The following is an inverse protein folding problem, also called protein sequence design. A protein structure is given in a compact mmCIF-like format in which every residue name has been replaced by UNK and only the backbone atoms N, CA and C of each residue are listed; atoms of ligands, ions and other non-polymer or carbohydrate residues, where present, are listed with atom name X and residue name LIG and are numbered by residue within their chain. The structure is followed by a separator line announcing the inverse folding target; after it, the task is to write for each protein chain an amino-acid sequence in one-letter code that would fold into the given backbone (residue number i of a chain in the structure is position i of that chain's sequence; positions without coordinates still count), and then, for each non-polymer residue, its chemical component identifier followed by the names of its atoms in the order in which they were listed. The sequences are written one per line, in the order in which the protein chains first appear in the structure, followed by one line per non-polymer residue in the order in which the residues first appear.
data_IF_258194583464
#
_entry.id   IF_258194583464
#
_cell.length_a   1.000
_cell.length_b   1.000
_cell.length_c   1.000
_cell.angle_alpha   90.00
_cell.angle_beta   90.00
_cell.angle_gamma   90.00
#
_symmetry.space_group_name_H-M   'P 1'
#
loop_
_entity.id
_entity.type
_entity.pdbx_description
1 polymer ?
#
# COMPACT_ATOMS: atom_id res chain seq x y z
N UNK A 1 -12.24 16.88 3.63
CA UNK A 1 -12.08 15.68 4.09
C UNK A 1 -12.38 14.79 5.49
N UNK A 2 -13.11 15.36 6.45
CA UNK A 2 -13.54 14.65 7.83
C UNK A 2 -14.65 13.86 7.43
N UNK A 3 -15.75 13.78 6.93
CA UNK A 3 -16.79 13.47 6.40
C UNK A 3 -16.49 11.55 5.57
N UNK A 4 -16.18 11.61 4.92
CA UNK A 4 -15.62 10.17 4.09
C UNK A 4 -15.05 9.23 4.97
N UNK A 5 -14.06 9.65 5.65
CA UNK A 5 -13.28 9.05 6.50
C UNK A 5 -14.20 8.45 7.95
N UNK A 6 -15.19 9.85 8.53
CA UNK A 6 -15.76 9.13 9.88
C UNK A 6 -16.74 8.28 9.17
N UNK A 7 -17.66 8.67 8.03
CA UNK A 7 -18.41 7.86 8.12
C UNK A 7 -17.89 6.45 7.90
N UNK A 8 -16.65 5.88 6.86
CA UNK A 8 -16.26 4.87 6.75
C UNK A 8 -15.65 3.61 8.17
N UNK A 9 -15.53 4.99 9.12
CA UNK A 9 -14.97 4.67 10.38
C UNK A 9 -16.37 3.65 11.17
N UNK A 10 -17.38 4.47 11.03
CA UNK A 10 -18.59 4.21 11.56
C UNK A 10 -19.67 2.98 11.01
N UNK A 11 -19.36 2.76 9.30
CA UNK A 11 -20.07 1.45 8.56
C UNK A 11 -18.97 0.60 9.38
N UNK A 12 -17.65 0.66 9.19
CA UNK A 12 -16.56 -0.26 9.83
C UNK A 12 -17.38 -1.46 10.87
N UNK A 13 -17.25 -0.46 11.72
CA UNK A 13 -17.46 -0.76 13.05
C UNK A 13 -18.63 -1.71 13.12
N UNK A 14 -19.75 -1.16 12.55
CA UNK A 14 -20.99 -1.64 12.75
C UNK A 14 -21.07 -3.46 12.10
N UNK A 15 -20.46 -2.81 10.97
CA UNK A 15 -20.07 -4.45 9.75
C UNK A 15 -19.04 -5.77 10.28
N UNK A 16 -18.21 -4.90 11.04
CA UNK A 16 -16.96 -6.14 11.25
C UNK A 16 -16.48 -5.98 12.76
N UNK A 17 -16.13 -6.54 13.15
CA UNK A 17 -15.54 -6.84 14.47
C UNK A 17 -14.03 -5.83 14.61
N UNK A 18 -13.87 -4.87 14.86
CA UNK A 18 -13.11 -4.11 15.21
C UNK A 18 -13.37 -2.30 15.69
N UNK A 19 -11.65 -2.06 16.29
CA UNK A 19 -12.06 -1.02 16.73
C UNK A 19 -11.05 0.24 15.61
N UNK A 20 -11.63 1.11 15.66
CA UNK A 20 -10.98 1.95 15.29
C UNK A 20 -10.98 3.43 16.01
N UNK A 21 -9.16 3.91 15.35
CA UNK A 21 -8.73 5.20 16.19
C UNK A 21 -8.68 6.47 15.25
N UNK A 22 -9.81 7.27 14.88
CA UNK A 22 -9.73 8.09 13.73
C UNK A 22 -8.96 9.21 14.73
N UNK A 23 -7.57 9.75 13.74
CA UNK A 23 -6.36 10.73 13.82
C UNK A 23 -6.60 11.74 12.58
N UNK A 24 -6.92 12.73 13.58
CA UNK A 24 -6.93 13.92 12.86
C UNK A 24 -7.35 15.18 13.66
N UNK A 25 -7.82 16.66 13.45
CA UNK A 25 -8.11 17.60 14.45
C UNK A 25 -9.35 17.10 15.16
N UNK A 26 -9.16 16.72 16.99
CA UNK A 26 -10.17 16.16 17.70
C UNK A 26 -11.61 16.96 17.30
N UNK A 27 -11.50 18.16 17.43
CA UNK A 27 -13.11 19.04 17.53
C UNK A 27 -13.92 18.87 16.03
N UNK A 28 -13.15 18.51 15.05
CA UNK A 28 -13.58 18.29 13.81
C UNK A 28 -14.17 16.90 13.75
N UNK A 29 -13.55 16.21 14.11
CA UNK A 29 -14.04 14.48 14.39
C UNK A 29 -15.15 14.66 14.77
N UNK A 30 -14.54 14.59 16.28
CA UNK A 30 -15.81 14.86 17.25
C UNK A 30 -17.18 15.44 16.30
N UNK A 31 -16.73 16.58 16.12
CA UNK A 31 -18.45 17.29 15.38
C UNK A 31 -18.96 16.58 14.13
N UNK A 32 -18.15 16.01 13.60
CA UNK A 32 -18.43 14.71 12.17
C UNK A 32 -19.44 13.99 12.73
N UNK A 33 -18.30 12.88 13.66
CA UNK A 33 -18.90 11.74 14.47
C UNK A 33 -20.57 11.65 15.09
N UNK A 34 -20.77 13.41 15.50
CA UNK A 34 -21.92 13.72 16.55
C UNK A 34 -23.12 13.58 15.49
N UNK A 35 -23.52 13.35 14.22
CA UNK A 35 -24.09 12.90 13.14
C UNK A 35 -24.66 12.17 13.10
N UNK A 36 -23.84 10.73 13.77
CA UNK A 36 -23.88 9.29 13.63
C UNK A 36 -24.14 8.49 14.29
N UNK A 37 -24.75 7.46 14.72
CA UNK A 37 -25.07 6.39 15.61
C UNK A 37 -24.13 5.34 15.50
N UNK A 38 -23.10 5.19 16.43
CA UNK A 38 -22.22 4.03 16.48
C UNK A 38 -21.97 3.40 17.88
N UNK A 39 -21.50 2.32 17.84
CA UNK A 39 -20.66 1.70 19.73
C UNK A 39 -19.98 2.28 19.91
N UNK A 40 -19.92 3.35 20.98
CA UNK A 40 -18.90 4.19 21.70
C UNK A 40 -17.83 3.57 21.83
N UNK A 41 -17.92 2.68 22.64
CA UNK A 41 -16.44 1.91 22.79
C UNK A 41 -15.71 1.00 21.79
N UNK A 42 -16.13 1.51 20.76
CA UNK A 42 -15.46 1.51 19.12
C UNK A 42 -14.90 2.34 18.69
N UNK A 43 -14.89 3.07 18.82
CA UNK A 43 -14.31 4.50 17.80
C UNK A 43 -13.82 5.25 19.07
N UNK A 44 -12.30 5.78 18.84
CA UNK A 44 -11.68 6.74 19.57
C UNK A 44 -11.21 7.68 18.89
N UNK A 45 -10.64 9.23 19.41
CA UNK A 45 -9.98 10.05 18.70
C UNK A 45 -8.72 10.20 19.05
N UNK A 46 -7.33 9.94 18.31
CA UNK A 46 -6.16 10.43 18.21
C UNK A 46 -6.45 12.25 17.84
N UNK A 47 -6.06 13.37 18.27
CA UNK A 47 -5.58 14.02 18.14
C UNK A 47 -4.58 14.71 17.00
N UNK A 48 -4.62 15.37 16.53
CA UNK A 48 -3.53 15.85 15.52
C UNK A 48 -3.69 16.91 14.57
N UNK A 49 -3.22 18.32 15.14
CA UNK A 49 -3.18 19.60 14.54
C UNK A 49 -2.89 19.70 13.33
N UNK A 50 -2.25 18.96 12.60
CA UNK A 50 -1.16 19.84 11.75
C UNK A 50 -2.05 18.20 10.29
N UNK A 51 -1.70 18.86 9.03
CA UNK A 51 -2.55 17.97 7.94
C UNK A 51 -1.10 18.39 7.06
N UNK A 52 -0.59 17.30 6.13
CA UNK A 52 0.61 16.95 5.12
C UNK A 52 -0.40 17.20 3.53
N UNK A 53 -0.24 18.10 3.15
CA UNK A 53 -0.92 18.86 1.73
C UNK A 53 -0.34 17.62 0.18
N UNK A 54 -1.20 17.96 -0.37
CA UNK A 54 -0.69 17.02 -1.82
C UNK A 54 0.66 18.10 -2.44
N UNK A 55 0.68 19.03 -2.27
CA UNK A 55 1.65 20.19 -2.71
C UNK A 55 2.85 19.99 -1.78
N UNK A 56 3.04 19.39 -0.87
CA UNK A 56 4.27 19.28 -0.19
C UNK A 56 5.16 18.40 -0.59
N UNK A 57 6.32 18.59 -0.28
CA UNK A 57 7.33 16.95 -0.50
C UNK A 57 7.18 16.40 0.34
N UNK A 58 7.01 14.90 0.54
CA UNK A 58 6.23 14.19 1.28
C UNK A 58 7.35 13.48 2.67
N UNK A 59 8.83 13.09 2.43
CA UNK A 59 9.41 12.82 3.15
C UNK A 59 9.96 14.43 3.92
N UNK A 60 10.08 15.37 3.33
CA UNK A 60 10.54 16.49 4.22
C UNK A 60 9.04 16.99 5.00
N UNK A 61 7.90 16.98 4.97
CA UNK A 61 6.50 17.27 5.63
C UNK A 61 6.44 15.72 6.71
N UNK A 62 6.80 14.58 5.97
CA UNK A 62 6.72 13.54 6.98
C UNK A 62 7.75 13.92 8.64
N UNK A 63 9.03 14.75 7.84
CA UNK A 63 9.83 14.91 8.80
C UNK A 63 9.89 15.86 10.09
N UNK A 64 9.14 17.31 9.36
CA UNK A 64 8.64 18.59 10.03
C UNK A 64 7.47 18.66 10.57
N UNK A 65 6.72 17.82 10.23
CA UNK A 65 5.23 17.85 10.85
C UNK A 65 4.80 16.77 11.67
N UNK A 66 5.48 16.89 13.20
CA UNK A 66 5.09 15.81 13.91
C UNK A 66 3.66 15.63 14.28
N UNK A 67 2.78 16.82 14.43
CA UNK A 67 1.74 16.21 14.77
C UNK A 67 0.71 16.30 13.12
N UNK A 68 1.35 16.19 12.39
CA UNK A 68 0.29 15.52 11.34
C UNK A 68 -0.51 14.23 10.87
N UNK A 69 -1.37 14.17 10.44
CA UNK A 69 -2.52 13.21 10.80
C UNK A 69 -1.55 11.54 10.41
N UNK A 70 -1.38 11.47 8.92
CA UNK A 70 -0.47 10.40 8.45
C UNK A 70 1.00 10.35 9.28
N UNK A 71 1.36 10.94 10.03
CA UNK A 71 2.25 10.68 11.10
C UNK A 71 2.44 10.28 12.53
N UNK A 72 1.36 10.93 13.26
CA UNK A 72 0.88 10.27 14.41
C UNK A 72 0.14 8.85 14.21
N UNK A 73 -0.57 8.66 12.94
CA UNK A 73 -1.14 6.94 13.12
C UNK A 73 0.27 6.24 12.76
N UNK A 74 0.84 6.47 11.53
CA UNK A 74 2.02 5.71 12.21
C UNK A 74 3.26 5.35 12.93
N UNK A 75 2.99 6.65 13.94
CA UNK A 75 4.05 6.29 15.48
C UNK A 75 3.29 5.38 16.29
N UNK A 76 1.61 5.73 15.83
CA UNK A 76 0.40 4.64 16.82
C UNK A 76 1.17 2.94 16.54
N UNK A 77 1.16 2.63 14.75
CA UNK A 77 1.14 1.77 14.43
C UNK A 77 2.88 1.04 15.05
N UNK A 78 3.97 2.10 14.85
CA UNK A 78 5.02 1.75 15.40
C UNK A 78 5.04 1.02 17.16
N UNK A 79 4.24 1.85 17.98
CA UNK A 79 4.26 1.37 19.29
C UNK A 79 3.29 0.20 19.54
N UNK A 80 2.36 0.00 18.40
CA UNK A 80 1.57 -1.56 18.84
C UNK A 80 0.55 -1.26 19.09
N UNK A 81 0.37 0.22 19.22
CA UNK A 81 -1.51 1.07 19.38
C UNK A 81 -2.50 0.69 18.65
N UNK A 82 -1.94 -0.03 17.21
CA UNK A 82 -3.01 -0.83 16.61
C UNK A 82 -2.45 -1.73 15.53
N UNK A 83 -2.97 -2.45 15.17
CA UNK A 83 -2.92 -3.30 14.09
C UNK A 83 -2.69 -3.14 12.70
N UNK A 84 -3.11 -1.90 12.05
CA UNK A 84 -3.09 -1.36 10.73
C UNK A 84 -3.36 0.09 11.07
N UNK A 85 -3.04 0.69 9.69
CA UNK A 85 -3.15 2.07 9.57
C UNK A 85 -3.53 1.97 7.88
N UNK A 86 -4.48 2.92 8.16
CA UNK A 86 -5.65 3.34 6.62
C UNK A 86 -5.18 4.72 6.55
N UNK A 87 -5.12 5.15 5.21
CA UNK A 87 -5.02 6.37 4.70
C UNK A 87 -5.25 7.05 3.59
N UNK A 88 -6.44 7.67 3.39
CA UNK A 88 -6.60 8.45 2.12
C UNK A 88 -6.32 10.09 1.74
N UNK A 89 -5.06 9.82 2.42
CA UNK A 89 -4.69 11.16 1.82
C UNK A 89 -3.43 11.05 1.10
N UNK A 90 -2.64 11.98 1.15
CA UNK A 90 -1.57 12.27 0.37
C UNK A 90 -0.31 10.58 0.00
N UNK A 91 -0.52 9.73 -0.93
CA UNK A 91 0.10 8.40 -1.02
C UNK A 91 1.44 8.16 -0.56
N UNK A 92 2.50 9.64 -1.73
CA UNK A 92 3.85 9.69 -0.88
C UNK A 92 3.99 10.15 0.91
N UNK A 93 3.16 11.12 1.25
CA UNK A 93 3.30 10.92 2.48
C UNK A 93 2.75 9.44 3.01
N UNK A 94 1.91 8.69 2.91
CA UNK A 94 1.83 7.02 3.46
C UNK A 94 3.37 6.84 3.24
N UNK A 95 3.90 6.96 2.18
CA UNK A 95 4.51 6.07 2.23
C UNK A 95 6.00 6.11 2.67
N UNK A 96 6.31 7.43 2.70
CA UNK A 96 7.42 8.26 3.57
C UNK A 96 7.41 7.91 4.93
N UNK A 97 6.07 7.87 5.60
CA UNK A 97 5.87 7.08 7.33
C UNK A 97 5.95 5.96 6.90
N UNK A 98 5.53 5.46 6.59
CA UNK A 98 5.79 3.77 6.62
C UNK A 98 7.18 3.27 6.35
N UNK A 99 7.75 4.06 5.43
CA UNK A 99 9.56 4.30 5.53
C UNK A 99 10.49 4.52 6.30
N UNK A 100 10.29 5.81 7.14
CA UNK A 100 10.40 6.41 7.58
C UNK A 100 10.27 6.24 9.60
N UNK A 101 9.36 6.02 9.63
CA UNK A 101 8.57 5.87 11.24
C UNK A 101 8.53 4.08 11.26
N UNK A 102 7.70 3.74 10.66
CA UNK A 102 7.31 2.22 10.76
C UNK A 102 8.37 1.50 10.78
N UNK A 103 9.22 1.55 9.37
CA UNK A 103 10.71 0.71 9.22
C UNK A 103 10.15 -0.24 7.86
N UNK A 104 11.57 -0.91 7.02
CA UNK A 104 10.76 -1.26 6.30
C UNK A 104 11.54 -3.44 7.07
N UNK A 105 10.28 -4.07 6.50
CA UNK A 105 10.71 -5.20 6.76
C UNK A 105 12.51 -5.70 6.81
N UNK A 106 13.59 -6.27 7.49
CA UNK A 106 14.55 -6.74 7.13
C UNK A 106 14.89 -7.50 5.86
N UNK A 107 16.01 -6.93 5.41
CA UNK A 107 16.39 -7.72 3.89
C UNK A 107 15.49 -6.89 2.44
N UNK A 108 14.51 -6.31 3.15
CA UNK A 108 13.94 -5.56 2.02
C UNK A 108 14.76 -4.35 1.58
N UNK A 109 14.94 -4.08 0.31
CA UNK A 109 15.82 -2.83 -0.12
C UNK A 109 14.89 -1.26 -0.14
N UNK A 110 13.51 -2.12 -0.67
CA UNK A 110 13.09 -0.87 -1.02
C UNK A 110 11.49 -1.59 -0.82
N UNK A 111 10.34 -0.71 -0.05
CA UNK A 111 8.92 -0.44 0.14
C UNK A 111 8.63 -0.52 -1.53
N UNK A 112 7.48 -1.02 -1.62
CA UNK A 112 6.98 -1.02 -3.18
C UNK A 112 4.85 -0.60 -3.08
N UNK A 113 4.02 -0.45 -4.00
CA UNK A 113 3.14 0.50 -3.79
C UNK A 113 2.33 -0.67 -4.50
N UNK A 114 1.41 -1.57 -3.90
CA UNK A 114 1.17 -2.54 -4.27
C UNK A 114 -0.70 -2.39 -4.41
N UNK A 115 -1.14 -2.88 -6.05
CA UNK A 115 -2.64 -2.07 -6.43
C UNK A 115 -3.44 -3.60 -6.43
N UNK A 116 -4.63 -3.57 -6.05
CA UNK A 116 -5.48 -4.74 -6.93
C UNK A 116 -5.77 -4.30 -8.27
N UNK A 117 -6.04 -4.59 -9.14
CA UNK A 117 -6.49 -4.26 -10.60
C UNK A 117 -7.14 -5.27 -10.76
N UNK A 118 -8.94 -4.95 -11.37
CA UNK A 118 -9.93 -5.40 -11.50
C UNK A 118 -9.44 -6.70 -13.10
N UNK A 119 -9.72 -7.81 -13.14
CA UNK A 119 -9.17 -8.56 -14.42
C UNK A 119 -10.51 -9.22 -14.77
N UNK A 120 -10.44 -10.20 -16.11
CA UNK A 120 -11.82 -10.77 -16.28
C UNK A 120 -11.51 -12.47 -15.67
N UNK A 121 -10.17 -12.37 -15.04
CA UNK A 121 -10.13 -14.08 -14.01
C UNK A 121 -9.87 -13.23 -12.10
N UNK A 122 -10.97 -12.05 -11.83
CA UNK A 122 -10.58 -12.11 -10.53
C UNK A 122 -9.33 -10.54 -10.44
N UNK A 123 -8.95 -10.15 -9.03
CA UNK A 123 -8.33 -9.07 -8.57
C UNK A 123 -6.72 -9.88 -9.22
N UNK A 124 -5.90 -8.99 -9.75
CA UNK A 124 -4.52 -9.15 -10.22
C UNK A 124 -3.84 -8.05 -9.48
N UNK A 125 -2.63 -8.17 -8.67
CA UNK A 125 -1.47 -7.49 -8.54
C UNK A 125 -0.48 -6.91 -9.20
N UNK A 126 -0.61 -5.46 -9.68
CA UNK A 126 0.50 -4.85 -9.74
C UNK A 126 1.31 -4.01 -8.72
N UNK A 127 2.40 -4.27 -8.55
CA UNK A 127 4.11 -4.14 -7.82
C UNK A 127 4.61 -3.82 -8.44
N UNK A 128 5.93 -2.65 -8.87
CA UNK A 128 5.30 -1.36 -8.16
C UNK A 128 4.46 -0.78 -8.69
N UNK A 129 3.54 0.09 -8.03
CA UNK A 129 2.58 0.63 -9.06
C UNK A 129 2.93 2.39 -8.87
N UNK A 130 4.44 2.51 -8.64
CA UNK A 130 4.71 3.93 -9.23
C UNK A 130 5.02 5.08 -7.71
N UNK A 131 5.47 4.05 -6.63
CA UNK A 131 5.98 4.35 -5.62
C UNK A 131 8.15 4.55 -5.82
N UNK A 132 8.53 3.99 -6.70
CA UNK A 132 9.64 4.19 -7.14
C UNK A 132 10.14 4.38 -8.32
N UNK A 133 10.50 5.67 -9.07
CA UNK A 133 10.82 5.87 -9.92
C UNK A 133 12.19 5.22 -10.64
N UNK A 134 13.08 5.08 -9.72
CA UNK A 134 14.79 4.55 -10.13
C UNK A 134 15.16 3.17 -9.78
N UNK A 135 14.45 1.75 -10.39
CA UNK A 135 14.89 0.75 -9.90
C UNK A 135 15.85 0.12 -10.23
N UNK A 136 16.28 -0.41 -9.15
CA UNK A 136 17.18 -1.52 -9.84
C UNK A 136 16.84 -3.19 -9.98
N UNK A 137 17.55 -4.15 -10.60
CA UNK A 137 17.15 -5.73 -11.32
C UNK A 137 16.39 -6.22 -9.51
N UNK A 138 17.46 -6.14 -8.82
CA UNK A 138 17.05 -6.28 -7.65
C UNK A 138 15.55 -6.17 -6.83
N UNK A 139 15.36 -4.65 -6.88
CA UNK A 139 14.02 -4.67 -6.24
C UNK A 139 13.17 -5.14 -7.38
N UNK A 140 12.98 -5.42 -8.43
CA UNK A 140 11.79 -5.85 -8.90
C UNK A 140 11.63 -7.46 -8.94
N UNK A 141 12.89 -8.24 -8.48
CA UNK A 141 12.89 -9.56 -7.66
C UNK A 141 12.58 -9.43 -6.48
N UNK A 142 12.69 -8.38 -5.94
CA UNK A 142 12.27 -8.43 -4.66
C UNK A 142 10.40 -8.49 -4.41
N UNK A 143 9.74 -7.54 -5.22
CA UNK A 143 9.08 -6.79 -5.54
C UNK A 143 7.98 -7.63 -6.22
N UNK A 144 8.43 -9.26 -7.42
CA UNK A 144 8.11 -10.07 -7.28
C UNK A 144 7.48 -11.30 -5.95
N UNK A 145 8.92 -11.57 -4.93
CA UNK A 145 8.53 -11.65 -4.26
C UNK A 145 7.57 -11.78 -2.91
N UNK A 146 7.50 -9.87 -3.39
CA UNK A 146 6.15 -9.63 -1.90
C UNK A 146 5.25 -9.74 -2.51
N UNK A 147 5.14 -9.19 -3.99
CA UNK A 147 3.54 -9.56 -4.69
C UNK A 147 3.48 -11.37 -4.78
N UNK A 148 4.38 -11.86 -4.45
CA UNK A 148 3.63 -13.81 -4.47
C UNK A 148 3.00 -13.63 -3.46
N UNK A 149 4.08 -13.41 -2.38
CA UNK A 149 3.44 -13.60 -0.83
C UNK A 149 2.06 -13.22 -0.64
N UNK A 150 2.17 -11.72 -0.76
CA UNK A 150 0.80 -11.50 -0.39
C UNK A 150 -0.21 -11.82 -1.20
N UNK A 151 -0.53 -12.45 -2.40
CA UNK A 151 -1.76 -12.97 -3.34
C UNK A 151 -1.85 -13.96 -2.88
N UNK A 152 -0.73 -14.91 -2.06
CA UNK A 152 -1.11 -16.31 -1.44
C UNK A 152 -1.89 -16.38 -0.03
N UNK A 153 -1.15 -15.48 0.77
CA UNK A 153 -1.98 -15.20 1.84
C UNK A 153 -2.77 -14.48 2.38
N UNK A 154 -3.32 -13.44 1.45
CA UNK A 154 -4.42 -12.46 1.83
C UNK A 154 -5.57 -12.57 0.68
N UNK A 155 -4.83 -13.21 -0.69
CA UNK A 155 -6.14 -13.85 -1.52
C UNK A 155 -6.06 -15.28 -2.02
N UNK A 156 -5.29 -16.16 -1.16
CA UNK A 156 -5.24 -17.92 -1.09
C UNK A 156 -5.35 -18.02 -2.02
N UNK A 157 -4.57 -17.47 -3.18
CA UNK A 157 -3.96 -18.20 -4.07
C UNK A 157 -2.46 -19.09 -4.13
N UNK A 158 -2.64 -20.44 -4.10
CA UNK A 158 -1.56 -21.36 -3.42
C UNK A 158 -0.24 -20.79 -4.23
N UNK A 159 -0.19 -20.57 -5.96
CA UNK A 159 1.09 -20.87 -6.02
C UNK A 159 0.61 -19.39 -7.50
N UNK A 160 0.46 -18.43 -6.50
CA UNK A 160 0.46 -16.83 -7.81
C UNK A 160 1.88 -17.02 -8.89
N UNK A 161 1.30 -16.87 -10.01
CA UNK A 161 1.71 -16.88 -11.29
C UNK A 161 2.45 -14.74 -10.93
N UNK A 162 3.57 -14.86 -11.84
CA UNK A 162 4.59 -13.70 -11.25
C UNK A 162 4.86 -13.19 -12.91
N UNK A 163 4.38 -12.24 -13.43
CA UNK A 163 4.70 -11.77 -15.02
C UNK A 163 5.99 -10.82 -14.37
N UNK A 164 6.38 -10.18 -15.65
CA UNK A 164 7.09 -9.31 -15.41
C UNK A 164 6.65 -8.33 -16.73
N UNK A 165 6.01 -6.85 -16.92
CA UNK A 165 5.51 -6.65 -17.33
C UNK A 165 6.53 -6.05 -18.31
N UNK A 166 6.59 -5.70 -19.45
CA UNK A 166 7.61 -5.59 -20.90
C UNK A 166 6.24 -5.09 -22.08
N UNK A 167 7.15 -4.71 -23.30
CA UNK A 167 6.74 -4.01 -23.98
C UNK A 167 6.30 -5.49 -25.34
N UNK A 168 7.03 -6.57 -24.90
CA UNK A 168 6.33 -7.84 -25.50
C UNK A 168 6.88 -8.41 -24.62
N UNK A 169 6.50 -10.32 -25.35
CA UNK A 169 6.34 -11.37 -24.06
C UNK A 169 7.67 -12.03 -24.42
N UNK A 170 8.16 -11.83 -25.38
CA UNK A 170 9.81 -12.67 -25.76
C UNK A 170 10.75 -11.99 -24.51
N UNK A 171 11.39 -13.14 -23.95
CA UNK A 171 12.58 -12.85 -22.68
C UNK A 171 13.63 -11.95 -23.29
N UNK A 172 14.10 -11.63 -24.75
CA UNK A 172 14.96 -10.22 -25.03
C UNK A 172 14.26 -8.79 -24.92
N UNK A 173 12.68 -9.06 -24.55
CA UNK A 173 11.99 -7.71 -25.12
C UNK A 173 12.22 -6.48 -23.88
N UNK A 174 11.59 -5.39 -23.77
CA UNK A 174 11.83 -4.76 -22.91
C UNK A 174 13.38 -3.61 -22.90
N UNK A 175 13.18 -2.60 -21.94
CA UNK A 175 14.34 -1.75 -21.52
C UNK A 175 15.40 -2.76 -20.46
N UNK A 176 16.67 -1.78 -20.35
CA UNK A 176 17.55 -2.42 -19.76
C UNK A 176 17.17 -2.89 -18.48
N UNK A 177 16.40 -2.50 -17.99
CA UNK A 177 16.33 -2.63 -16.54
C UNK A 177 15.62 -4.22 -16.67
N UNK A 178 14.28 -4.47 -17.80
CA UNK A 178 13.70 -5.53 -17.93
C UNK A 178 15.01 -6.97 -18.03
N UNK A 179 15.24 -6.83 -19.00
CA UNK A 179 16.34 -7.55 -19.74
C UNK A 179 17.37 -8.09 -18.56
N UNK A 180 17.68 -7.17 -17.58
CA UNK A 180 18.69 -7.68 -16.40
C UNK A 180 17.86 -8.27 -15.75
N UNK A 181 16.88 -7.76 -15.46
CA UNK A 181 15.54 -8.43 -13.84
C UNK A 181 14.85 -9.88 -14.83
N UNK A 182 14.33 -9.98 -15.76
CA UNK A 182 14.18 -11.82 -16.36
C UNK A 182 14.84 -12.52 -15.74
N UNK A 183 16.57 -13.09 -16.05
CA UNK A 183 16.84 -13.45 -15.89
C UNK A 183 17.31 -14.33 -14.12
N UNK A 184 16.73 -12.72 -13.37
CA UNK A 184 17.24 -13.42 -11.86
C UNK A 184 15.63 -13.41 -11.26
N UNK A 185 14.48 -13.18 -12.03
CA UNK A 185 13.26 -13.70 -11.48
C UNK A 185 12.93 -15.01 -12.02
N UNK A 186 13.69 -15.76 -12.94
CA UNK A 186 13.72 -17.39 -13.61
C UNK A 186 14.14 -17.89 -12.48
N UNK A 187 14.60 -17.21 -11.54
CA UNK A 187 16.11 -17.93 -10.62
C UNK A 187 15.52 -17.60 -9.29
N UNK A 188 14.50 -16.94 -8.76
CA UNK A 188 14.01 -16.79 -7.57
C UNK A 188 13.22 -17.68 -7.68
N UNK A 189 12.57 -17.97 -6.24
CA UNK A 189 11.55 -18.73 -6.10
C UNK A 189 10.20 -18.57 -5.81
N UNK A 190 9.67 -18.09 -7.26
CA UNK A 190 8.41 -17.87 -7.61
C UNK A 190 7.88 -18.54 -8.86
N UNK A 191 6.32 -18.53 -8.75
CA UNK A 191 5.80 -19.09 -10.47
C UNK A 191 6.34 -17.85 -11.11
N UNK A 192 7.19 -17.71 -11.95
CA UNK A 192 7.39 -16.38 -12.46
C UNK A 192 7.24 -17.37 -14.31
N UNK A 193 6.06 -16.68 -15.01
CA UNK A 193 5.74 -17.26 -16.21
C UNK A 193 6.54 -16.23 -17.53
N UNK A 194 7.38 -15.41 -16.90
CA UNK A 194 7.84 -14.84 -18.31
C UNK A 194 7.51 -13.08 -18.14
N UNK A 195 7.76 -12.52 -19.42
CA UNK A 195 7.10 -11.08 -19.70
C UNK A 195 5.86 -11.39 -19.86
N UNK A 196 5.11 -10.17 -19.50
CA UNK A 196 4.00 -10.26 -20.00
C UNK A 196 3.36 -8.35 -20.76
N UNK A 197 2.55 -8.02 -21.40
CA UNK A 197 2.34 -6.83 -21.81
C UNK A 197 1.32 -6.17 -21.24
N UNK A 198 1.05 -4.62 -20.89
CA UNK A 198 -0.23 -3.90 -20.68
C UNK A 198 -1.24 -4.95 -20.37
N UNK A 199 -1.57 -5.10 -21.94
CA UNK A 199 -3.41 -5.91 -22.18
C UNK A 199 -3.15 -6.47 -21.76
N UNK A 200 -2.37 -8.20 -21.66
CA UNK A 200 -2.49 -9.25 -20.43
C UNK A 200 -2.98 -8.84 -19.30
N UNK A 201 -2.49 -7.68 -18.37
CA UNK A 201 -3.38 -7.42 -16.96
C UNK A 201 -4.84 -7.39 -16.95
N UNK A 202 -5.51 -6.77 -17.75
CA UNK A 202 -6.88 -6.71 -17.99
C UNK A 202 -7.53 -8.43 -18.04
N UNK A 203 -7.05 -9.03 -19.27
CA UNK A 203 -7.12 -10.42 -19.33
C UNK A 203 -6.78 -11.83 -18.19
N UNK A 204 -6.10 -11.38 -17.33
CA UNK A 204 -5.58 -12.11 -16.17
C UNK A 204 -4.53 -12.45 -16.62
N UNK A 205 -3.52 -12.52 -17.31
CA UNK A 205 -2.77 -13.42 -17.57
C UNK A 205 -1.64 -13.77 -16.47
N UNK A 206 -1.35 -13.08 -15.46
CA UNK A 206 -0.55 -12.82 -14.47
C UNK A 206 -1.27 -12.56 -13.15
N UNK A 207 -0.93 -13.28 -11.99
CA UNK A 207 -1.62 -12.88 -10.36
C UNK A 207 -1.19 -11.75 -10.16
#
# INVERSE_FOLDING_TARGET
APMAPVEAAVRAVKELDVEIVLVGKKEVVEKELSAYDYPNDKISIANADEVITNHEEPAKAVRSKKNASVVVAANMLKKGEGDAMLSMGNTGALLASGLLIVGRIKGILRPALATLLPSAKGPKMLIDAGANTNCKPENLVQFGIMGSIYMKNVLGIESPTVGLMSNGEEEGKGDELTKETFPLLKKAPINFIGNIEARGVPMGEAD
#
